data_IF_731111796042
#
_entry.id   IF_731111796042
#
_cell.length_a   1.000
_cell.length_b   1.000
_cell.length_c   1.000
_cell.angle_alpha   90.00
_cell.angle_beta   90.00
_cell.angle_gamma   90.00
#
_symmetry.space_group_name_H-M   'P 1'
#
loop_
_entity.id
_entity.type
_entity.pdbx_description
1 polymer ?
#
# COMPACT_ATOMS: atom_id res chain seq x y z
N UNK A 1 7.79 7.46 -24.63
CA UNK A 1 6.09 7.62 -25.14
C UNK A 1 5.21 7.36 -24.16
N UNK A 2 4.30 7.98 -23.83
CA UNK A 2 3.09 8.47 -23.38
C UNK A 2 3.37 7.25 -22.26
N UNK A 3 2.45 7.69 -20.62
CA UNK A 3 2.48 6.20 -19.79
C UNK A 3 0.77 5.76 -20.61
N UNK A 4 1.14 4.79 -20.04
CA UNK A 4 -0.33 3.55 -20.29
C UNK A 4 -1.51 4.58 -19.81
N UNK A 5 -1.89 5.13 -19.22
CA UNK A 5 -2.77 5.85 -18.91
C UNK A 5 -3.00 7.29 -19.47
N UNK A 6 -2.28 7.89 -20.36
CA UNK A 6 -1.86 9.26 -20.23
C UNK A 6 -3.19 9.91 -20.88
N UNK A 7 -3.82 9.22 -21.26
CA UNK A 7 -5.62 9.53 -21.50
C UNK A 7 -6.72 9.94 -20.96
N UNK A 8 -6.22 9.00 -19.19
CA UNK A 8 -7.23 9.06 -18.23
C UNK A 8 -7.07 10.40 -17.63
N UNK A 9 -8.46 10.99 -16.34
CA UNK A 9 -8.26 12.02 -16.11
C UNK A 9 -9.28 10.88 -14.83
N UNK A 10 -8.55 11.20 -13.71
CA UNK A 10 -8.93 11.06 -12.50
C UNK A 10 -8.89 12.16 -11.27
N UNK A 11 -10.43 12.10 -10.79
CA UNK A 11 -10.70 12.80 -9.63
C UNK A 11 -10.61 12.00 -8.66
N UNK A 12 -9.39 13.04 -7.44
CA UNK A 12 -9.04 11.73 -6.24
C UNK A 12 -10.04 12.68 -5.34
N UNK A 13 -11.13 12.28 -4.62
CA UNK A 13 -11.76 13.38 -3.42
C UNK A 13 -11.13 12.38 -2.22
N UNK A 14 -10.20 11.48 -2.34
CA UNK A 14 -10.13 10.71 -1.20
C UNK A 14 -8.97 11.38 -0.34
N UNK A 15 -8.96 10.76 0.84
CA UNK A 15 -7.62 11.17 2.08
C UNK A 15 -7.53 10.21 2.57
N UNK A 16 -6.44 10.42 3.06
CA UNK A 16 -5.63 9.59 4.38
C UNK A 16 -4.55 8.93 3.49
N UNK A 17 -4.61 7.43 3.19
CA UNK A 17 -4.06 6.43 2.43
C UNK A 17 -4.28 5.34 1.63
N UNK A 18 -5.64 4.79 1.28
CA UNK A 18 -6.39 3.75 0.57
C UNK A 18 -6.02 4.54 -0.85
N UNK A 19 -7.13 5.22 -1.04
CA UNK A 19 -7.30 5.78 -2.21
C UNK A 19 -6.34 6.62 -2.73
N UNK A 20 -5.51 7.74 -2.04
CA UNK A 20 -4.43 8.17 -2.26
C UNK A 20 -3.26 7.31 -3.04
N UNK A 21 -3.53 6.03 -2.19
CA UNK A 21 -2.67 5.02 -2.74
C UNK A 21 -2.84 4.50 -4.19
N UNK A 22 -3.97 4.44 -4.56
CA UNK A 22 -4.53 4.48 -5.78
C UNK A 22 -4.60 5.29 -7.00
N UNK A 23 -5.06 6.66 -5.98
CA UNK A 23 -4.55 8.09 -7.04
C UNK A 23 -2.80 7.95 -7.43
N UNK A 24 -1.69 7.81 -6.54
CA UNK A 24 -0.48 7.54 -7.20
C UNK A 24 0.37 6.99 -8.05
N UNK A 25 -0.83 5.39 -7.51
CA UNK A 25 -0.49 3.99 -9.05
C UNK A 25 -0.71 4.68 -10.52
N UNK A 26 -2.00 5.16 -10.85
CA UNK A 26 -2.62 5.45 -11.99
C UNK A 26 -1.60 6.83 -12.00
N UNK A 27 -1.40 7.90 -11.55
CA UNK A 27 -0.89 8.40 -11.85
C UNK A 27 0.80 8.54 -12.39
N UNK A 28 1.51 7.43 -11.56
CA UNK A 28 2.67 6.39 -11.95
C UNK A 28 2.63 6.10 -13.31
N UNK A 29 1.50 5.28 -13.48
CA UNK A 29 1.02 4.99 -15.18
C UNK A 29 0.49 5.72 -16.03
N UNK A 30 0.56 6.78 -15.80
CA UNK A 30 0.32 7.93 -16.97
C UNK A 30 -0.73 9.05 -16.47
N UNK A 31 -1.74 8.50 -15.89
CA UNK A 31 -2.88 8.99 -15.69
C UNK A 31 -2.66 10.40 -15.35
N UNK A 32 -3.75 11.84 -15.54
CA UNK A 32 -3.79 12.88 -15.00
C UNK A 32 -4.69 13.00 -13.42
N UNK A 33 -4.16 13.19 -12.33
CA UNK A 33 -5.20 12.72 -11.00
C UNK A 33 -4.75 14.32 -10.60
N UNK A 34 -6.25 14.58 -10.51
CA UNK A 34 -6.56 15.78 -9.54
C UNK A 34 -6.85 15.44 -8.53
N UNK A 35 -6.13 15.77 -7.52
CA UNK A 35 -6.39 15.77 -5.71
C UNK A 35 -7.44 16.84 -5.38
N UNK A 36 -8.57 16.84 -5.41
CA UNK A 36 -9.58 18.25 -4.27
C UNK A 36 -9.11 17.69 -2.87
N UNK A 37 -9.06 18.76 -2.13
CA UNK A 37 -8.29 18.88 -1.05
C UNK A 37 -9.13 20.18 -0.13
N UNK A 38 -9.98 20.22 0.79
CA UNK A 38 -10.38 21.08 1.54
C UNK A 38 -9.62 22.62 2.12
N UNK A 39 -10.31 23.59 1.08
CA UNK A 39 -9.22 24.73 1.53
C UNK A 39 -8.62 24.94 3.10
N UNK A 40 -7.59 25.28 3.46
CA UNK A 40 -6.37 25.75 4.05
C UNK A 40 -5.91 24.82 5.46
N UNK A 41 -6.74 23.34 5.39
CA UNK A 41 -6.13 22.57 5.56
C UNK A 41 -5.69 21.25 4.35
N UNK A 42 -5.94 20.96 3.71
CA UNK A 42 -6.13 20.23 2.59
C UNK A 42 -6.36 18.37 3.48
N UNK A 43 -5.62 17.43 3.00
CA UNK A 43 -5.55 15.82 3.31
C UNK A 43 -5.41 15.58 4.88
N UNK A 44 -5.55 15.28 5.69
CA UNK A 44 -5.42 14.79 7.27
C UNK A 44 -3.67 14.68 7.49
N UNK A 45 -3.21 14.04 6.50
CA UNK A 45 -2.18 13.29 6.11
C UNK A 45 -1.11 14.63 6.35
N UNK A 46 -1.34 15.89 5.48
CA UNK A 46 -0.48 17.01 5.97
C UNK A 46 0.14 17.42 6.65
N UNK A 47 -1.14 17.14 7.78
CA UNK A 47 -0.43 17.40 9.88
C UNK A 47 0.01 16.09 10.55
N UNK A 48 0.49 15.28 10.03
CA UNK A 48 0.82 13.99 10.41
C UNK A 48 2.29 13.99 10.50
N UNK A 49 2.62 14.77 11.01
CA UNK A 49 4.28 14.89 11.17
C UNK A 49 4.50 15.23 12.82
N UNK A 50 5.49 15.31 13.22
CA UNK A 50 7.24 15.18 12.86
C UNK A 50 6.71 13.14 11.77
N UNK A 51 7.95 13.09 10.53
CA UNK A 51 9.07 14.22 10.39
C UNK A 51 8.42 15.17 9.10
N UNK A 52 9.19 15.78 9.28
CA UNK A 52 8.18 16.89 8.03
C UNK A 52 9.73 17.38 6.89
N UNK A 53 9.51 17.45 5.60
CA UNK A 53 10.63 17.54 4.38
C UNK A 53 11.61 18.61 5.13
N UNK A 54 13.03 19.08 4.82
CA UNK A 54 13.76 20.03 5.18
C UNK A 54 13.82 20.79 3.97
N UNK A 55 13.54 21.98 4.33
CA UNK A 55 13.98 22.62 3.21
C UNK A 55 15.44 23.06 2.84
N UNK A 56 15.90 23.69 1.68
CA UNK A 56 16.81 24.14 1.64
C UNK A 56 17.83 24.89 2.14
N UNK A 57 17.44 25.67 3.53
CA UNK A 57 18.06 25.65 4.39
C UNK A 57 17.97 24.78 5.98
N UNK A 58 17.58 23.81 5.67
CA UNK A 58 17.62 23.00 6.99
C UNK A 58 16.40 22.97 7.80
N UNK A 59 15.30 23.90 7.49
CA UNK A 59 14.51 24.06 8.49
C UNK A 59 13.23 23.25 8.01
N UNK A 60 12.20 22.65 9.23
CA UNK A 60 11.06 22.28 9.04
C UNK A 60 10.11 22.76 7.82
N UNK A 61 9.96 21.80 6.62
CA UNK A 61 8.82 22.40 5.74
C UNK A 61 7.37 22.36 6.26
N UNK A 62 5.87 22.70 6.16
CA UNK A 62 4.90 22.10 5.84
C UNK A 62 4.31 20.93 5.49
N UNK A 63 5.43 20.01 4.71
CA UNK A 63 5.53 18.68 3.97
C UNK A 63 5.42 17.50 4.91
N UNK A 64 4.68 16.78 5.44
CA UNK A 64 4.89 16.27 6.05
C UNK A 64 4.88 14.60 5.26
N UNK A 65 6.11 14.20 5.92
CA UNK A 65 6.25 13.11 5.06
C UNK A 65 5.09 11.61 4.98
N UNK A 66 4.08 11.75 5.65
CA UNK A 66 2.92 10.94 5.28
C UNK A 66 2.21 10.74 3.72
N UNK A 67 2.02 12.40 3.80
CA UNK A 67 1.58 12.84 2.66
C UNK A 67 2.28 12.72 1.79
N UNK A 68 3.45 13.34 1.59
CA UNK A 68 4.39 12.98 0.58
C UNK A 68 4.33 11.37 0.28
N UNK A 69 4.64 10.70 1.03
CA UNK A 69 4.58 8.59 0.47
C UNK A 69 3.24 8.49 -0.32
N UNK A 70 2.10 8.90 -0.83
CA UNK A 70 1.26 8.89 -1.33
C UNK A 70 0.39 9.67 -2.42
N UNK A 71 1.28 10.72 -2.35
CA UNK A 71 0.56 11.79 -3.27
C UNK A 71 1.50 12.40 -4.88
N UNK A 72 2.69 11.51 -4.88
CA UNK A 72 3.62 12.21 -6.53
C UNK A 72 2.77 11.81 -7.53
N UNK A 73 2.89 12.30 -8.47
CA UNK A 73 1.75 12.46 -9.70
C UNK A 73 0.55 12.95 -9.35
N UNK A 74 0.00 14.07 -8.46
CA UNK A 74 -0.93 14.83 -8.58
C UNK A 74 -1.09 15.92 -9.10
N UNK A 75 -2.10 16.78 -9.22
CA UNK A 75 -2.34 18.41 -8.85
C UNK A 75 -3.42 18.80 -8.17
N UNK A 76 -2.79 19.59 -6.87
CA UNK A 76 -3.90 20.07 -5.77
C UNK A 76 -5.05 21.22 -5.97
N UNK A 77 -6.35 20.46 -6.25
CA UNK A 77 -7.07 21.61 -6.48
C UNK A 77 -7.72 22.05 -5.13
N UNK A 78 -7.62 22.95 -4.12
CA UNK A 78 -8.47 23.16 -3.03
C UNK A 78 -9.94 23.50 -3.70
N UNK A 79 -11.00 22.68 -3.03
CA UNK A 79 -12.75 23.08 -3.39
C UNK A 79 -13.17 22.24 -2.11
N UNK A 80 -13.88 23.50 -1.38
CA UNK A 80 -14.92 22.91 -0.24
C UNK A 80 -16.38 22.86 -1.06
N UNK A 81 -16.84 21.43 -1.24
CA UNK A 81 -17.83 21.00 -1.92
C UNK A 81 -18.89 20.75 -0.59
N UNK A 82 -18.96 20.88 0.77
CA UNK A 82 -20.17 21.17 1.19
C UNK A 82 -20.42 22.48 1.00
N UNK A 83 -20.04 23.35 0.62
CA UNK A 83 -21.08 25.13 -0.44
C UNK A 83 -21.37 24.29 -1.41
N UNK A 84 -22.61 24.71 -2.47
CA UNK A 84 -23.37 24.34 -3.46
C UNK A 84 -22.85 24.79 -4.70
N UNK A 85 -21.86 25.53 -4.45
CA UNK A 85 -20.75 26.52 -5.32
C UNK A 85 -19.79 25.34 -5.92
N UNK A 86 -18.91 24.24 -4.59
CA UNK A 86 -17.93 23.74 -4.82
C UNK A 86 -18.72 22.19 -5.12
N UNK A 87 -20.03 21.82 -4.79
CA UNK A 87 -20.82 20.87 -5.71
C UNK A 87 -20.73 21.19 -6.65
N UNK A 88 -21.07 22.06 -7.39
CA UNK A 88 -21.45 22.36 -8.93
C UNK A 88 -20.05 22.30 -9.86
N UNK A 89 -18.84 22.94 -9.03
CA UNK A 89 -17.69 22.65 -9.77
C UNK A 89 -17.11 21.06 -9.97
N UNK A 90 -17.43 20.17 -8.94
CA UNK A 90 -17.23 19.40 -8.69
C UNK A 90 -17.91 18.36 -9.58
N UNK A 91 -19.31 18.69 -10.23
CA UNK A 91 -19.70 17.87 -11.20
C UNK A 91 -19.49 18.12 -12.52
N UNK A 92 -19.37 19.57 -12.56
CA UNK A 92 -18.72 19.62 -14.23
C UNK A 92 -17.10 19.22 -14.32
N UNK A 93 -15.87 19.29 -13.60
CA UNK A 93 -15.22 18.21 -13.60
C UNK A 93 -14.91 17.25 -13.69
N UNK A 94 -16.31 16.18 -13.19
CA UNK A 94 -16.78 14.66 -13.43
C UNK A 94 -17.20 14.38 -14.87
N UNK A 95 -17.76 15.21 -15.50
CA UNK A 95 -17.90 15.66 -17.06
C UNK A 95 -16.52 15.42 -17.83
N UNK A 96 -15.53 16.29 -17.12
CA UNK A 96 -14.43 15.86 -17.92
C UNK A 96 -13.58 14.89 -17.55
N UNK A 97 -14.19 13.90 -16.49
CA UNK A 97 -13.12 12.95 -15.74
C UNK A 97 -13.21 11.49 -16.05
N UNK A 98 -12.58 10.27 -16.20
CA UNK A 98 -12.83 9.38 -16.48
C UNK A 98 -12.96 8.12 -15.13
N UNK A 99 -12.62 8.62 -14.20
CA UNK A 99 -12.64 7.68 -12.53
C UNK A 99 -12.36 9.29 -11.93
N UNK A 100 -13.64 8.67 -10.23
CA UNK A 100 -13.90 9.43 -9.27
C UNK A 100 -13.04 8.24 -8.38
N UNK A 101 -12.15 8.94 -7.05
CA UNK A 101 -11.72 8.28 -6.26
C UNK A 101 -12.41 8.58 -5.12
N UNK A 102 -13.10 8.19 -3.77
CA UNK A 102 -13.48 8.68 -3.14
C UNK A 102 -13.09 7.81 -1.54
N UNK A 103 -13.45 8.44 -0.28
CA UNK A 103 -13.70 7.18 0.59
C UNK A 103 -14.11 8.08 1.66
N UNK A 104 -15.18 8.46 2.12
CA UNK A 104 -16.16 8.85 2.98
C UNK A 104 -16.89 7.95 3.42
N UNK A 105 -17.83 8.48 4.59
CA UNK A 105 -18.69 7.50 5.20
C UNK A 105 -19.83 6.99 4.20
N UNK A 106 -20.36 5.82 4.43
CA UNK A 106 -21.53 5.10 3.65
C UNK A 106 -22.54 6.50 3.12
N UNK A 107 -23.11 7.03 2.52
CA UNK A 107 -23.95 7.68 1.92
C UNK A 107 -23.43 9.55 1.81
N UNK A 108 -22.48 9.28 2.70
CA UNK A 108 -21.68 11.24 3.00
C UNK A 108 -21.66 11.92 1.59
N UNK A 109 -21.25 11.41 0.49
CA UNK A 109 -21.93 12.15 -0.73
C UNK A 109 -22.87 12.23 -1.45
N UNK A 110 -24.02 11.21 -0.97
CA UNK A 110 -24.98 11.93 -0.88
C UNK A 110 -26.09 12.68 -1.13
N UNK A 111 -25.33 13.80 0.17
CA UNK A 111 -26.26 14.88 0.67
C UNK A 111 -25.52 15.71 0.10
N UNK A 112 -24.58 15.77 -0.97
CA UNK A 112 -24.19 16.66 -2.05
C UNK A 112 -24.51 16.60 -3.26
N UNK A 113 -25.37 15.42 -3.41
CA UNK A 113 -25.27 14.93 -5.21
C UNK A 113 -23.58 14.55 -5.58
N UNK A 114 -23.08 13.77 -4.90
CA UNK A 114 -21.74 13.53 -5.63
C UNK A 114 -21.46 12.23 -5.06
N UNK A 115 -22.80 11.00 -5.28
CA UNK A 115 -22.65 9.98 -5.16
C UNK A 115 -22.97 9.21 -6.61
N UNK A 116 -22.45 8.21 -6.61
CA UNK A 116 -22.20 7.68 -7.94
C UNK A 116 -23.88 7.54 -8.69
N UNK A 117 -24.85 7.54 -8.27
CA UNK A 117 -25.60 7.46 -9.24
C UNK A 117 -26.60 8.68 -9.54
N UNK A 118 -26.15 9.77 -8.63
CA UNK A 118 -26.57 11.31 -8.97
C UNK A 118 -24.96 11.96 -10.05
N UNK A 119 -23.91 11.52 -10.06
CA UNK A 119 -22.93 11.61 -11.15
C UNK A 119 -23.29 10.74 -11.68
N UNK A 120 -23.22 9.59 -12.08
CA UNK A 120 -23.67 8.66 -13.32
C UNK A 120 -24.69 8.95 -14.40
N UNK A 121 -25.63 10.32 -14.17
CA UNK A 121 -26.54 10.50 -15.00
C UNK A 121 -25.41 11.56 -15.75
N UNK A 122 -24.42 12.51 -14.93
CA UNK A 122 -23.62 13.56 -15.76
C UNK A 122 -22.66 12.63 -16.88
N UNK A 123 -22.58 11.98 -16.14
CA UNK A 123 -21.23 10.84 -17.05
C UNK A 123 -21.79 9.40 -16.68
N UNK A 124 -22.21 9.02 -17.89
CA UNK A 124 -22.69 7.49 -18.05
C UNK A 124 -21.09 6.59 -18.09
N UNK A 125 -20.30 7.72 -18.53
CA UNK A 125 -18.82 6.91 -18.52
C UNK A 125 -17.94 6.72 -17.45
N UNK A 126 -18.65 7.32 -16.24
CA UNK A 126 -17.83 7.73 -15.45
C UNK A 126 -17.45 6.19 -14.62
N UNK A 127 -16.04 5.40 -14.07
CA UNK A 127 -15.18 4.41 -13.22
C UNK A 127 -15.79 5.26 -12.01
N UNK A 128 -16.48 4.96 -11.01
CA UNK A 128 -16.67 5.63 -9.23
C UNK A 128 -16.21 4.58 -8.47
N UNK A 129 -14.99 4.91 -8.12
CA UNK A 129 -14.07 3.74 -6.70
C UNK A 129 -15.07 4.83 -5.63
N UNK A 130 -15.71 3.81 -4.96
CA UNK A 130 -15.19 4.13 -3.40
C UNK A 130 -15.04 3.18 -2.21
N UNK A 131 -14.23 3.36 -1.75
CA UNK A 131 -13.22 2.81 -0.60
C UNK A 131 -13.85 3.17 0.69
N UNK A 132 -14.28 1.86 1.73
CA UNK A 132 -14.72 2.32 3.01
C UNK A 132 -14.57 1.20 3.90
N UNK A 133 -14.62 1.14 5.19
CA UNK A 133 -14.20 0.13 6.44
C UNK A 133 -14.89 -1.24 5.99
N UNK A 134 -16.18 -1.18 5.47
CA UNK A 134 -16.90 -2.06 6.31
C UNK A 134 -18.29 -2.89 4.92
N UNK A 135 -17.78 -1.66 3.55
CA UNK A 135 -19.01 -2.39 2.55
C UNK A 135 -19.80 -1.30 2.87
N UNK A 136 -21.12 -1.51 1.82
CA UNK A 136 -22.09 -0.35 1.61
C UNK A 136 -23.47 -0.33 2.64
N UNK A 137 -23.18 -2.12 2.68
CA UNK A 137 -24.18 -2.91 3.25
C UNK A 137 -23.89 -3.95 4.11
N UNK A 138 -25.15 -4.71 4.54
CA UNK A 138 -24.61 -5.77 6.10
C UNK A 138 -24.49 -4.57 7.32
N UNK A 139 -24.31 -4.94 8.54
CA UNK A 139 -24.40 -4.56 9.91
C UNK A 139 -23.62 -3.71 10.44
N UNK A 140 -22.38 -3.51 9.82
CA UNK A 140 -21.23 -2.74 10.12
C UNK A 140 -21.24 -1.33 9.03
N UNK A 141 -22.00 -1.28 7.72
CA UNK A 141 -21.91 -0.12 6.62
C UNK A 141 -21.79 1.31 7.36
N UNK A 142 -22.11 1.72 8.55
CA UNK A 142 -22.64 2.48 9.00
C UNK A 142 -21.09 3.52 9.93
N UNK A 143 -20.19 2.25 9.80
CA UNK A 143 -19.14 2.25 11.13
C UNK A 143 -17.97 2.84 10.09
N UNK A 144 -17.37 3.70 10.82
CA UNK A 144 -15.78 4.09 10.24
C UNK A 144 -14.70 3.14 10.59
N UNK A 145 -13.91 2.82 9.15
CA UNK A 145 -13.12 2.21 9.50
C UNK A 145 -11.82 2.80 9.64
N UNK A 146 -10.84 2.22 10.46
CA UNK A 146 -9.62 2.83 10.09
C UNK A 146 -8.51 1.32 9.97
N UNK A 147 -7.40 1.46 9.51
CA UNK A 147 -6.29 0.39 8.86
C UNK A 147 -6.20 -0.39 9.87
N UNK A 148 -5.51 0.08 11.75
CA UNK A 148 -5.03 -0.58 12.66
C UNK A 148 -6.59 -1.40 13.35
N UNK A 149 -7.57 -0.72 13.20
CA UNK A 149 -8.58 -1.63 13.74
C UNK A 149 -9.83 -2.41 12.85
N UNK A 150 -8.84 -2.50 11.43
CA UNK A 150 -9.10 -3.59 10.36
C UNK A 150 -8.70 -4.73 10.57
N UNK A 151 -7.12 -4.34 11.08
CA UNK A 151 -5.80 -5.48 11.02
C UNK A 151 -6.56 -5.79 12.26
N UNK A 152 -6.62 -5.64 13.57
CA UNK A 152 -7.64 -6.55 14.44
C UNK A 152 -8.67 -7.14 14.18
N UNK A 153 -9.88 -6.34 13.53
CA UNK A 153 -11.37 -7.05 13.24
C UNK A 153 -11.16 -8.24 12.01
N UNK A 154 -10.14 -7.71 11.08
CA UNK A 154 -9.85 -8.47 10.33
C UNK A 154 -9.23 -10.05 10.26
N UNK A 155 -8.68 -10.60 11.64
CA UNK A 155 -7.88 -11.51 11.96
C UNK A 155 -6.48 -11.48 12.00
N UNK A 156 -5.99 -10.07 11.05
CA UNK A 156 -4.70 -10.38 10.98
C UNK A 156 -3.60 -10.00 12.19
N UNK A 157 -4.10 -9.19 13.06
CA UNK A 157 -3.38 -9.15 14.42
C UNK A 157 -3.32 -10.69 15.23
N UNK A 158 -4.21 -11.56 15.17
CA UNK A 158 -4.62 -12.99 15.75
C UNK A 158 -3.71 -13.56 14.95
N UNK A 159 -2.58 -13.29 13.99
CA UNK A 159 -1.84 -14.14 13.43
C UNK A 159 -0.26 -13.71 13.95
N UNK A 160 -0.13 -12.32 13.89
CA UNK A 160 0.97 -11.08 13.89
C UNK A 160 1.65 -11.19 15.60
N UNK A 161 2.75 -11.36 15.60
CA UNK A 161 3.00 -11.45 16.82
C UNK A 161 4.07 -12.35 17.66
N UNK A 162 4.21 -12.34 18.69
CA UNK A 162 5.34 -13.50 19.92
C UNK A 162 4.36 -15.19 19.46
N UNK A 163 4.61 -16.09 20.04
CA UNK A 163 3.95 -17.35 19.78
C UNK A 163 3.40 -16.72 21.70
N UNK A 164 2.33 -18.15 21.39
CA UNK A 164 1.33 -17.96 23.18
C UNK A 164 2.41 -18.29 24.07
N UNK A 165 3.01 -19.21 23.64
CA UNK A 165 4.32 -19.47 24.95
C UNK A 165 5.67 -18.67 25.08
N UNK A 166 6.02 -17.58 24.10
CA UNK A 166 6.86 -16.99 24.55
C UNK A 166 6.66 -15.94 25.55
N UNK A 167 7.49 -15.33 25.91
CA UNK A 167 7.93 -14.05 26.79
C UNK A 167 7.22 -12.66 25.69
N UNK A 168 6.03 -11.70 26.38
CA UNK A 168 5.64 -10.72 25.50
C UNK A 168 5.36 -11.19 24.54
N UNK A 169 4.38 -12.50 24.64
CA UNK A 169 3.29 -12.74 23.59
C UNK A 169 2.16 -12.22 23.79
N UNK A 170 1.37 -11.89 22.26
CA UNK A 170 0.25 -10.72 21.98
C UNK A 170 0.44 -10.83 20.45
N UNK A 171 -0.82 -10.32 20.07
CA UNK A 171 -1.11 -9.74 19.04
C UNK A 171 -0.33 -8.38 18.75
N UNK A 172 -0.07 -7.98 17.25
CA UNK A 172 0.45 -7.00 17.03
C UNK A 172 0.29 -6.57 15.46
N UNK A 173 -0.03 -5.81 15.71
CA UNK A 173 -0.03 -4.97 13.99
C UNK A 173 1.08 -4.97 13.61
N UNK A 174 1.05 -4.96 11.99
CA UNK A 174 1.63 -4.66 11.00
C UNK A 174 2.39 -3.36 11.02
N UNK A 175 3.63 -3.20 10.86
CA UNK A 175 4.74 -1.74 10.98
C UNK A 175 3.93 -0.57 10.25
N UNK A 176 3.26 -0.83 9.05
CA UNK A 176 3.05 -0.26 7.89
C UNK A 176 1.34 -0.35 8.01
N UNK A 177 0.65 0.34 7.78
CA UNK A 177 -0.65 0.55 7.22
C UNK A 177 -1.23 -0.21 6.10
N UNK A 178 -0.76 -1.67 6.00
CA UNK A 178 -0.73 -2.90 5.53
C UNK A 178 -2.05 -2.85 4.92
N UNK A 179 -3.23 -2.92 5.42
CA UNK A 179 -4.75 -3.09 5.04
C UNK A 179 -4.82 -1.76 4.21
N UNK A 180 -4.48 -0.81 4.23
CA UNK A 180 -5.09 1.08 3.43
C UNK A 180 -4.44 0.20 1.92
N UNK A 181 -2.80 -0.19 2.17
CA UNK A 181 -2.02 0.07 0.90
C UNK A 181 -2.79 -1.15 0.38
N UNK A 182 -2.78 -2.54 0.43
CA UNK A 182 -3.84 -3.83 -0.14
C UNK A 182 -5.12 -3.42 -0.67
N UNK A 183 -6.10 -2.55 -0.19
CA UNK A 183 -7.29 -2.09 -0.33
C UNK A 183 -7.03 -0.93 -1.63
N UNK A 184 -5.72 -0.16 -1.43
CA UNK A 184 -5.56 0.77 -2.76
C UNK A 184 -4.77 -0.06 -3.74
N UNK A 185 -4.26 -0.87 -3.68
CA UNK A 185 -3.66 -1.89 -5.07
C UNK A 185 -4.98 -2.76 -5.47
N UNK A 186 -5.87 -3.01 -4.32
CA UNK A 186 -7.61 -4.06 -4.92
C UNK A 186 -8.23 -2.87 -5.69
N UNK A 187 -8.08 -1.68 -5.28
CA UNK A 187 -9.01 -0.14 -5.93
C UNK A 187 -8.37 0.07 -7.12
N UNK A 188 -6.81 -0.29 -7.49
CA UNK A 188 -6.59 0.28 -8.89
C UNK A 188 -6.93 -0.79 -9.85
N UNK A 189 -6.61 -2.10 -9.03
CA UNK A 189 -6.83 -3.23 -10.35
C UNK A 189 -8.18 -3.09 -10.41
N UNK A 190 -9.51 -2.46 -9.96
CA UNK A 190 -10.85 -2.65 -9.85
C UNK A 190 -11.14 -1.66 -10.90
N UNK A 191 -10.24 -0.65 -10.59
CA UNK A 191 -10.41 0.31 -12.12
C UNK A 191 -9.72 0.32 -12.97
N UNK A 192 -8.87 -0.48 -13.09
CA UNK A 192 -8.46 -0.70 -14.63
C UNK A 192 -9.21 -2.15 -15.11
N UNK A 193 -9.84 -2.89 -13.93
CA UNK A 193 -10.64 -3.68 -14.69
C UNK A 193 -12.05 -3.24 -15.39
N UNK A 194 -12.49 -2.32 -14.35
CA UNK A 194 -13.73 -1.38 -14.86
C UNK A 194 -13.28 -0.55 -16.68
N UNK A 195 -11.87 0.10 -16.80
CA UNK A 195 -11.72 1.06 -17.33
C UNK A 195 -11.72 0.03 -18.70
N UNK A 196 -11.09 -1.19 -18.75
CA UNK A 196 -10.99 -2.23 -19.82
C UNK A 196 -12.31 -2.81 -20.19
N UNK A 197 -13.40 -3.08 -19.33
CA UNK A 197 -14.89 -3.41 -19.25
C UNK A 197 -15.58 -2.09 -19.90
N UNK A 198 -15.36 -0.93 -19.98
CA UNK A 198 -16.04 0.77 -20.62
C UNK A 198 -15.61 0.79 -21.74
N UNK A 199 -14.42 0.43 -22.25
CA UNK A 199 -13.68 0.18 -23.89
C UNK A 199 -14.32 -0.85 -24.44
N UNK A 200 -15.08 -1.92 -24.08
CA UNK A 200 -15.83 -2.73 -24.93
C UNK A 200 -17.04 -2.10 -24.48
N UNK A 201 -17.38 -1.56 -23.72
CA UNK A 201 -19.25 -1.21 -23.70
C UNK A 201 -19.97 -0.19 -23.11
N UNK A 202 -18.75 0.86 -23.52
CA UNK A 202 -19.24 2.23 -23.56
C UNK A 202 -19.41 2.71 -22.41
N UNK A 203 -19.96 1.68 -21.22
CA UNK A 203 -20.11 2.23 -20.02
C UNK A 203 -19.47 2.16 -18.60
N UNK A 204 -19.67 3.12 -18.09
CA UNK A 204 -18.88 3.31 -17.01
C UNK A 204 -19.25 2.19 -15.69
N UNK A 205 -18.63 1.82 -14.55
CA UNK A 205 -19.66 1.09 -13.25
C UNK A 205 -18.88 1.99 -12.00
N UNK A 206 -19.78 1.44 -10.93
CA UNK A 206 -19.26 1.58 -9.49
C UNK A 206 -18.50 0.60 -9.38
N UNK A 207 -17.61 0.47 -8.36
CA UNK A 207 -16.07 0.07 -7.93
C UNK A 207 -16.32 0.14 -6.85
N UNK A 208 -16.64 -1.03 -5.60
CA UNK A 208 -16.90 -1.08 -4.13
C UNK A 208 -15.84 -1.60 -3.52
N UNK A 209 -15.19 -1.43 -2.62
CA UNK A 209 -13.94 -1.87 -1.88
C UNK A 209 -14.68 -1.60 -0.20
N UNK A 210 -14.10 -2.32 0.67
CA UNK A 210 -14.14 -2.86 1.76
C UNK A 210 -12.59 -3.13 2.59
N UNK A 211 -12.59 -1.90 3.66
CA UNK A 211 -10.93 -2.26 3.97
C UNK A 211 -10.68 -3.90 4.59
N UNK A 212 -11.97 -4.04 5.31
CA UNK A 212 -12.62 -5.50 5.94
C UNK A 212 -12.43 -6.95 4.74
N UNK A 213 -13.44 -6.55 3.61
CA UNK A 213 -12.89 -7.67 2.74
C UNK A 213 -11.65 -7.94 2.04
N UNK A 214 -11.32 -6.80 2.45
CA UNK A 214 -9.65 -6.89 1.58
C UNK A 214 -8.32 -7.55 2.61
N UNK A 215 -8.67 -7.17 3.72
CA UNK A 215 -8.34 -7.70 4.59
C UNK A 215 -8.39 -9.15 4.82
N UNK A 216 -9.52 -9.54 4.69
CA UNK A 216 -9.94 -11.49 5.13
C UNK A 216 -9.61 -11.91 3.49
N UNK A 217 -9.48 -11.23 2.18
CA UNK A 217 -9.13 -12.20 1.09
C UNK A 217 -7.22 -12.23 1.51
N UNK A 218 -6.72 -11.08 2.03
CA UNK A 218 -5.54 -11.30 2.30
C UNK A 218 -4.85 -12.16 3.52
N UNK A 219 -5.84 -12.91 4.15
CA UNK A 219 -5.56 -13.97 5.24
C UNK A 219 -5.15 -14.98 4.21
N UNK A 220 -5.01 -15.60 2.87
CA UNK A 220 -4.37 -16.37 2.00
C UNK A 220 -4.84 -18.17 2.63
N UNK A 221 -3.45 -18.16 2.97
CA UNK A 221 -3.23 -19.82 3.40
C UNK A 221 -3.94 -19.95 4.76
N UNK A 222 -3.63 -18.80 5.73
CA UNK A 222 -4.31 -19.19 7.10
C UNK A 222 -6.26 -19.28 7.01
N UNK A 223 -6.48 -18.06 6.33
CA UNK A 223 -8.02 -18.48 6.05
C UNK A 223 -8.37 -19.55 5.73
N UNK A 224 -7.82 -20.54 4.78
CA UNK A 224 -7.73 -21.72 4.12
C UNK A 224 -7.28 -22.62 5.12
N UNK A 225 -6.34 -22.79 6.34
CA UNK A 225 -6.44 -23.49 7.26
C UNK A 225 -7.10 -23.88 8.27
N UNK A 226 -7.90 -22.28 8.28
CA UNK A 226 -9.41 -22.56 9.16
C UNK A 226 -10.39 -22.76 8.60
N UNK A 227 -10.52 -22.28 7.51
CA UNK A 227 -12.14 -23.40 6.70
C UNK A 227 -12.08 -24.57 6.18
N UNK A 228 -11.30 -25.53 6.30
CA UNK A 228 -10.46 -26.45 5.89
C UNK A 228 -10.77 -27.72 7.16
N UNK A 229 -10.36 -27.31 8.43
CA UNK A 229 -10.04 -27.78 9.77
C UNK A 229 -11.25 -27.42 10.74
N UNK A 230 -11.63 -26.00 10.74
CA UNK A 230 -12.64 -25.46 11.78
C UNK A 230 -11.38 -25.08 13.00
N UNK A 231 -10.24 -25.42 13.21
CA UNK A 231 -9.41 -24.86 13.86
C UNK A 231 -8.50 -23.66 13.50
N UNK A 232 -8.86 -22.50 14.58
CA UNK A 232 -8.54 -21.20 14.54
C UNK A 232 -6.86 -21.26 14.56
N UNK A 233 -6.20 -20.48 13.18
CA UNK A 233 -4.71 -20.59 13.35
C UNK A 233 -4.07 -19.81 15.00
N UNK A 234 -2.90 -20.47 15.32
CA UNK A 234 -2.26 -19.16 16.19
C UNK A 234 -0.80 -18.68 15.96
N UNK A 235 -0.67 -17.76 16.99
CA UNK A 235 0.68 -17.09 16.37
C UNK A 235 1.86 -17.69 16.50
N UNK A 236 3.23 -17.72 15.80
CA UNK A 236 3.76 -18.40 15.57
C UNK A 236 5.01 -17.86 15.69
N UNK A 237 5.09 -16.66 16.33
CA UNK A 237 6.60 -15.69 15.69
C UNK A 237 6.61 -15.43 14.10
N UNK A 238 7.73 -15.56 13.60
CA UNK A 238 7.90 -15.65 12.46
C UNK A 238 8.25 -17.52 11.82
N UNK A 239 7.39 -18.46 12.47
CA UNK A 239 7.29 -19.59 11.90
C UNK A 239 6.42 -19.51 10.98
N UNK A 240 6.62 -20.13 9.72
CA UNK A 240 5.73 -20.82 8.94
C UNK A 240 5.02 -21.88 9.80
N UNK A 241 3.49 -21.86 9.52
CA UNK A 241 2.77 -23.06 9.90
C UNK A 241 3.13 -24.09 9.10
N UNK A 242 3.30 -24.66 8.26
CA UNK A 242 3.26 -25.63 7.00
C UNK A 242 5.00 -26.03 6.24
N UNK A 243 5.53 -25.18 6.66
CA UNK A 243 7.06 -25.54 6.40
C UNK A 243 7.69 -25.10 7.51
N UNK A 244 8.82 -26.12 7.46
CA UNK A 244 10.13 -26.22 8.57
C UNK A 244 11.17 -26.22 7.68
N UNK A 245 12.13 -26.07 7.80
CA UNK A 245 12.41 -24.48 8.63
C UNK A 245 11.97 -23.51 7.66
N UNK A 246 11.56 -22.93 8.16
CA UNK A 246 11.04 -21.62 7.66
C UNK A 246 10.83 -20.52 8.48
N UNK A 247 11.56 -19.59 9.10
CA UNK A 247 11.72 -18.71 9.87
C UNK A 247 13.39 -17.81 10.24
N UNK A 248 13.16 -17.22 11.12
CA UNK A 248 14.10 -16.68 11.83
C UNK A 248 15.00 -17.45 12.50
N UNK A 249 16.32 -17.12 12.66
CA UNK A 249 17.47 -17.88 13.63
C UNK A 249 18.68 -17.11 14.36
N UNK A 250 19.10 -17.18 15.24
CA UNK A 250 20.04 -16.71 16.31
C UNK A 250 21.59 -16.96 15.16
N UNK A 251 22.34 -15.88 15.13
CA UNK A 251 23.65 -16.11 14.46
C UNK A 251 24.26 -15.25 15.53
N UNK A 252 25.76 -15.44 15.84
CA UNK A 252 26.92 -14.69 16.31
C UNK A 252 26.68 -13.71 16.54
N UNK A 253 26.01 -12.74 15.59
CA UNK A 253 26.19 -11.29 15.62
C UNK A 253 24.70 -10.70 15.27
N UNK A 254 23.39 -11.69 15.05
CA UNK A 254 21.88 -11.09 14.97
C UNK A 254 21.74 -12.10 14.33
N UNK A 255 20.31 -11.81 13.44
CA UNK A 255 19.77 -13.02 12.93
C UNK A 255 19.78 -13.52 11.53
N UNK A 256 19.49 -14.52 10.86
CA UNK A 256 19.27 -14.49 9.73
C UNK A 256 17.40 -15.37 9.36
N UNK A 257 17.51 -14.97 8.32
CA UNK A 257 15.93 -16.06 8.03
C UNK A 257 16.15 -17.07 6.55
N UNK A 258 15.88 -18.07 7.48
CA UNK A 258 16.09 -19.35 6.61
C UNK A 258 14.71 -19.54 5.92
N UNK A 259 14.24 -19.67 4.56
CA UNK A 259 13.37 -19.91 3.72
C UNK A 259 13.33 -21.39 3.19
N UNK A 260 13.71 -22.91 3.69
CA UNK A 260 13.35 -24.12 2.68
C UNK A 260 12.46 -24.67 2.56
N UNK A 261 11.72 -24.03 1.37
CA UNK A 261 10.59 -24.12 0.92
C UNK A 261 10.64 -26.02 0.06
N UNK A 262 11.19 -26.50 0.37
CA UNK A 262 11.60 -28.42 0.23
C UNK A 262 12.82 -29.22 0.11
N UNK A 263 12.53 -30.32 0.31
CA UNK A 263 13.63 -31.22 0.73
C UNK A 263 15.38 -31.44 0.40
N UNK A 264 15.33 -30.97 -1.24
CA UNK A 264 16.52 -30.39 -1.85
C UNK A 264 17.24 -29.54 -1.14
N UNK A 265 16.36 -28.46 -0.89
CA UNK A 265 16.85 -27.39 -0.09
C UNK A 265 17.62 -27.63 1.60
N UNK A 266 16.44 -28.17 2.17
CA UNK A 266 16.74 -29.16 2.97
C UNK A 266 18.49 -29.66 3.07
N UNK A 267 18.24 -30.99 2.57
CA UNK A 267 19.63 -31.32 2.17
C UNK A 267 21.05 -30.44 2.43
N UNK A 268 20.89 -29.53 1.14
CA UNK A 268 21.59 -28.74 1.07
C UNK A 268 21.95 -27.40 2.20
N UNK A 269 21.05 -27.66 3.06
CA UNK A 269 21.28 -26.42 4.37
C UNK A 269 21.75 -27.33 5.49
N UNK A 270 21.40 -28.35 5.21
CA UNK A 270 21.99 -29.80 6.45
C UNK A 270 23.70 -29.80 5.80
N UNK A 271 23.86 -30.24 4.97
CA UNK A 271 25.59 -30.04 4.37
C UNK A 271 26.08 -28.69 4.85
N UNK A 272 25.78 -27.51 4.39
CA UNK A 272 26.50 -26.19 5.24
C UNK A 272 26.59 -26.22 6.46
N UNK A 273 25.01 -26.57 7.16
CA UNK A 273 25.33 -26.43 8.56
C UNK A 273 26.26 -27.66 9.08
N UNK A 274 26.75 -28.80 8.27
CA UNK A 274 27.62 -29.84 9.13
C UNK A 274 27.09 -31.21 9.92
N UNK A 275 25.48 -31.30 9.21
CA UNK A 275 24.84 -32.25 9.79
C UNK A 275 24.16 -32.62 8.22
N UNK A 276 24.63 -33.34 7.86
CA UNK A 276 24.34 -33.75 6.50
C UNK A 276 23.17 -34.86 6.74
N UNK A 277 23.60 -35.64 8.08
CA UNK A 277 22.71 -36.97 8.43
C UNK A 277 21.18 -36.56 9.08
N UNK A 278 20.83 -35.35 9.38
CA UNK A 278 19.35 -34.41 9.14
C UNK A 278 18.76 -34.89 7.91
N UNK A 279 19.16 -35.01 6.97
CA UNK A 279 18.46 -34.76 5.48
C UNK A 279 18.15 -36.40 5.49
N UNK A 280 18.66 -37.86 6.04
CA UNK A 280 18.61 -38.69 6.15
C UNK A 280 17.80 -38.92 7.19
N UNK A 281 17.78 -38.34 8.02
CA UNK A 281 16.57 -38.82 9.25
C UNK A 281 15.30 -38.91 9.10
N UNK A 282 14.73 -39.89 9.57
CA UNK A 282 13.07 -40.05 8.81
C UNK A 282 12.36 -39.38 9.63
N UNK A 283 12.53 -38.62 10.61
CA UNK A 283 12.17 -37.29 11.33
C UNK A 283 11.97 -35.90 10.48
N UNK A 284 13.02 -35.91 9.56
CA UNK A 284 13.60 -34.52 9.01
C UNK A 284 13.75 -34.89 7.32
N UNK A 285 13.71 -36.12 7.10
CA UNK A 285 13.84 -36.37 5.30
C UNK A 285 12.49 -35.63 4.68
N UNK A 286 11.32 -35.53 4.97
CA UNK A 286 10.65 -34.86 4.40
C UNK A 286 9.91 -33.53 4.85
N UNK A 287 9.23 -32.09 4.14
CA UNK A 287 8.85 -31.74 4.83
C UNK A 287 7.32 -32.06 5.72
N UNK A 288 6.90 -32.25 5.40
CA UNK A 288 5.49 -33.56 6.41
C UNK A 288 6.10 -33.77 7.83
N UNK A 289 6.91 -34.36 7.68
CA UNK A 289 7.80 -34.84 8.72
C UNK A 289 8.59 -34.00 9.32
N UNK A 290 9.03 -32.88 9.18
CA UNK A 290 9.51 -31.88 9.40
C UNK A 290 8.89 -30.95 10.61
N UNK A 291 7.73 -30.90 9.92
CA UNK A 291 6.72 -30.07 9.96
C UNK A 291 5.76 -30.74 11.64
N UNK A 292 5.74 -32.32 11.26
CA UNK A 292 5.39 -33.25 12.64
C UNK A 292 6.53 -32.66 13.94
N UNK A 293 7.58 -32.78 13.51
CA UNK A 293 9.08 -32.72 14.53
C UNK A 293 9.72 -31.21 14.98
N UNK A 294 8.89 -30.25 14.51
CA UNK A 294 9.53 -28.93 14.44
C UNK A 294 9.76 -28.57 16.21
N UNK A 295 9.34 -29.20 17.01
CA UNK A 295 9.83 -28.88 18.24
C UNK A 295 11.39 -29.58 18.68
N UNK A 296 11.68 -30.60 17.58
CA UNK A 296 13.15 -30.99 18.03
C UNK A 296 13.92 -30.43 16.82
N UNK A 297 13.75 -30.02 15.85
CA UNK A 297 14.38 -29.83 14.57
C UNK A 297 14.90 -28.19 15.26
N UNK A 298 13.77 -27.36 15.22
CA UNK A 298 14.22 -26.18 15.24
C UNK A 298 15.29 -25.85 16.45
N UNK A 299 14.97 -26.45 17.44
CA UNK A 299 16.46 -25.89 18.88
C UNK A 299 17.35 -26.78 18.31
N UNK A 300 17.96 -27.53 17.33
CA UNK A 300 18.90 -28.11 17.00
C UNK A 300 19.82 -27.04 15.46
N UNK A 301 18.98 -26.55 14.98
CA UNK A 301 19.01 -25.84 14.08
C UNK A 301 19.45 -24.17 14.95
N UNK A 302 19.07 -23.88 15.69
CA UNK A 302 19.78 -22.62 16.74
C UNK A 302 20.76 -23.28 17.41
N UNK A 303 20.60 -24.34 18.06
CA UNK A 303 22.15 -24.56 18.84
C UNK A 303 23.74 -24.37 16.87
N UNK A 304 23.39 -24.37 15.94
CA UNK A 304 24.11 -24.58 15.05
C UNK A 304 24.71 -23.49 14.29
N UNK A 305 23.23 -22.41 14.45
CA UNK A 305 23.38 -21.11 13.54
C UNK A 305 24.12 -19.92 14.46
N UNK A 306 24.23 -20.04 15.56
CA UNK A 306 24.47 -19.23 16.54
C UNK A 306 26.51 -19.32 16.49
N UNK A 307 26.72 -20.26 15.84
CA UNK A 307 28.88 -20.44 15.52
C UNK A 307 29.11 -19.81 14.33
N UNK A 308 28.52 -18.95 13.65
CA UNK A 308 28.97 -18.15 12.42
C UNK A 308 27.98 -17.01 12.29
N UNK A 309 28.73 -15.77 12.18
CA UNK A 309 27.73 -14.49 11.76
C UNK A 309 26.77 -14.65 10.53
N UNK A 310 26.10 -13.56 10.30
CA UNK A 310 24.62 -13.70 9.24
C UNK A 310 25.40 -13.70 8.00
N UNK A 311 26.40 -12.85 7.35
CA UNK A 311 26.99 -12.85 6.39
C UNK A 311 27.95 -14.28 5.93
N UNK A 312 28.55 -15.28 7.22
CA UNK A 312 29.11 -16.25 6.54
C UNK A 312 28.19 -17.13 6.31
N UNK A 313 27.06 -17.07 7.03
CA UNK A 313 25.65 -17.71 6.42
C UNK A 313 25.31 -17.72 5.34
N UNK A 314 24.98 -16.56 5.14
CA UNK A 314 24.90 -16.15 4.03
C UNK A 314 25.06 -16.74 2.44
N UNK A 315 26.45 -15.90 2.72
CA UNK A 315 27.40 -16.37 1.99
C UNK A 315 27.28 -17.65 1.25
N UNK A 316 27.40 -19.27 2.57
CA UNK A 316 27.40 -20.08 2.06
C UNK A 316 25.79 -20.37 2.00
N UNK A 317 25.31 -19.97 2.22
CA UNK A 317 24.16 -20.70 2.06
C UNK A 317 23.39 -20.30 0.45
N UNK A 318 23.95 -19.00 0.14
CA UNK A 318 23.60 -18.69 -1.36
C UNK A 318 24.71 -19.17 -2.08
N UNK A 319 25.69 -19.98 -1.78
CA UNK A 319 26.69 -20.60 -2.81
C UNK A 319 26.02 -21.85 -2.82
N UNK A 320 25.35 -22.66 -2.08
CA UNK A 320 24.66 -24.01 -2.16
C UNK A 320 23.60 -23.64 -2.88
N UNK A 321 22.89 -22.82 -3.22
CA UNK A 321 21.61 -22.27 -3.76
C UNK A 321 20.29 -22.66 -2.79
N UNK A 322 20.62 -22.07 -1.38
CA UNK A 322 19.59 -22.53 -0.02
C UNK A 322 19.11 -20.61 0.09
N UNK A 323 17.39 -20.52 -0.07
CA UNK A 323 17.45 -18.83 -0.20
C UNK A 323 17.37 -18.73 1.49
N UNK A 324 18.06 -17.49 1.75
CA UNK A 324 18.01 -17.24 3.06
C UNK A 324 18.67 -15.17 2.75
N UNK A 325 18.53 -14.74 4.01
CA UNK A 325 18.63 -13.31 3.93
C UNK A 325 18.70 -13.08 5.47
N UNK A 326 19.44 -11.42 5.74
CA UNK A 326 19.49 -10.76 6.96
C UNK A 326 18.06 -9.80 7.54
N UNK A 327 17.73 -9.61 8.26
CA UNK A 327 16.96 -8.63 8.82
C UNK A 327 17.35 -7.19 9.02
N UNK A 328 17.26 -6.44 7.64
CA UNK A 328 17.47 -5.25 7.19
C UNK A 328 16.53 -4.35 8.29
N UNK A 329 17.18 -3.06 8.48
CA UNK A 329 16.53 -2.11 9.04
C UNK A 329 16.52 -0.90 7.49
N UNK A 330 15.09 -0.06 7.97
CA UNK A 330 15.11 0.72 6.67
C UNK A 330 16.09 1.38 5.76
N UNK A 331 17.66 2.12 6.79
CA UNK A 331 17.98 2.47 6.33
C UNK A 331 18.97 1.22 5.42
N UNK A 332 19.33 0.28 5.60
CA UNK A 332 19.90 -0.68 5.08
C UNK A 332 19.39 -1.36 3.92
N UNK A 333 17.96 -1.53 4.01
CA UNK A 333 17.06 -1.85 2.74
C UNK A 333 17.51 -0.84 1.45
N UNK A 334 17.76 0.80 2.22
CA UNK A 334 18.45 1.88 0.93
C UNK A 334 19.78 2.00 0.30
N UNK A 335 20.79 1.01 1.54
CA UNK A 335 22.02 1.33 1.49
C UNK A 335 22.19 0.05 0.85
N UNK A 336 21.63 -1.24 0.18
CA UNK A 336 21.71 -2.76 0.04
C UNK A 336 22.08 -2.17 -1.80
N UNK A 337 22.93 -2.70 -2.22
CA UNK A 337 23.46 -2.84 -3.61
C UNK A 337 22.64 -3.01 -4.75
N UNK A 338 21.45 -3.90 -4.90
CA UNK A 338 20.48 -4.34 -5.75
C UNK A 338 19.39 -3.51 -5.66
N UNK A 339 18.98 -3.00 -4.44
CA UNK A 339 18.21 -1.89 -4.09
C UNK A 339 18.76 -0.46 -5.02
N UNK A 340 19.60 -0.32 -4.99
CA UNK A 340 20.30 1.00 -5.53
C UNK A 340 20.50 1.29 -7.09
N UNK A 341 21.18 -0.43 -7.44
CA UNK A 341 20.96 -1.14 -8.66
C UNK A 341 19.49 -1.22 -9.55
N UNK A 342 18.08 -1.18 -8.69
CA UNK A 342 17.17 -1.29 -9.40
C UNK A 342 16.38 -0.24 -9.24
N UNK A 343 17.18 1.34 -8.87
CA UNK A 343 16.63 2.64 -8.60
C UNK A 343 15.17 2.66 -8.00
N UNK A 344 15.27 2.20 -6.86
CA UNK A 344 14.14 1.94 -5.94
C UNK A 344 14.02 3.44 -5.10
N UNK A 345 14.77 4.53 -4.97
CA UNK A 345 14.56 5.45 -4.72
C UNK A 345 14.94 6.47 -6.09
N UNK A 346 14.24 7.73 -6.10
CA UNK A 346 14.23 8.50 -7.17
C UNK A 346 14.22 9.98 -6.22
N UNK A 347 14.57 10.84 -7.37
CA UNK A 347 14.33 12.30 -6.63
C UNK A 347 13.65 13.44 -7.54
N UNK A 348 12.81 13.73 -6.68
CA UNK A 348 12.00 14.94 -7.55
C UNK A 348 11.82 16.13 -7.61
N UNK A 349 11.78 16.86 -8.00
CA UNK A 349 11.80 18.87 -8.15
C UNK A 349 10.75 18.75 -7.07
N UNK A 350 10.89 19.96 -5.91
CA UNK A 350 10.21 20.05 -5.11
C UNK A 350 10.28 21.35 -4.77
N UNK A 351 9.18 22.46 -4.67
CA UNK A 351 9.55 23.90 -4.73
C UNK A 351 10.04 24.56 -3.73
N UNK A 352 9.50 23.78 -2.35
CA UNK A 352 10.19 24.10 -1.03
C UNK A 352 11.85 23.68 -0.73
N UNK A 353 11.74 22.59 -1.04
CA UNK A 353 13.34 21.97 -0.73
C UNK A 353 14.03 21.64 -1.76
N UNK A 354 13.94 21.92 -3.39
CA UNK A 354 14.59 21.72 -3.85
C UNK A 354 14.55 20.54 -4.59
N UNK A 355 14.53 19.51 -3.89
CA UNK A 355 14.27 17.80 -3.86
C UNK A 355 13.51 17.38 -3.14
N UNK A 356 12.83 16.57 -2.92
CA UNK A 356 12.37 15.53 -2.08
C UNK A 356 12.08 13.70 -2.89
N UNK A 357 12.99 13.46 -1.94
CA UNK A 357 13.00 11.69 -2.46
C UNK A 357 11.29 11.17 -2.11
N UNK A 358 11.61 10.11 -3.08
CA UNK A 358 10.35 8.77 -3.30
C UNK A 358 11.07 7.78 -3.43
N UNK A 359 9.98 6.68 -3.02
CA UNK A 359 9.78 5.29 -3.11
C UNK A 359 9.86 5.17 -4.72
N UNK A 360 10.87 4.72 -5.65
CA UNK A 360 10.11 4.07 -6.77
C UNK A 360 8.98 3.43 -7.29
N UNK A 361 8.40 3.42 -8.54
CA UNK A 361 7.27 2.46 -8.25
C UNK A 361 7.78 1.06 -8.48
N UNK A 362 7.13 -0.32 -7.77
CA UNK A 362 7.81 -1.56 -8.37
C UNK A 362 7.06 -1.90 -10.06
N UNK A 363 6.34 -1.72 -10.68
CA UNK A 363 5.79 -1.65 -11.76
C UNK A 363 6.80 -1.51 -13.12
N UNK A 364 7.03 -2.43 -13.61
CA UNK A 364 8.23 -1.89 -14.81
C UNK A 364 7.13 -2.28 -16.25
N UNK A 365 7.22 -1.69 -17.35
CA UNK A 365 6.71 -1.61 -18.19
C UNK A 365 7.25 -1.59 -19.10
N UNK A 366 7.75 -2.52 -20.61
CA UNK A 366 8.71 -2.65 -21.19
C UNK A 366 8.53 -1.25 -22.30
N UNK A 367 7.02 -1.09 -23.01
CA UNK A 367 6.69 -0.06 -23.88
C UNK A 367 6.20 1.29 -23.27
N UNK A 368 5.34 1.34 -21.84
CA UNK A 368 4.54 2.72 -21.44
C UNK A 368 5.43 2.47 -19.86
N UNK A 369 6.56 2.50 -19.91
CA UNK A 369 7.37 2.93 -18.80
C UNK A 369 6.59 3.74 -17.42
N UNK A 370 6.38 3.91 -16.42
CA UNK A 370 5.94 4.51 -15.34
C UNK A 370 7.39 6.13 -15.37
N UNK A 371 6.06 6.80 -14.83
CA UNK A 371 6.88 8.35 -14.89
C UNK A 371 7.04 8.85 -13.51
N UNK A 372 7.83 9.77 -13.39
CA UNK A 372 7.98 10.54 -12.01
C UNK A 372 7.94 12.28 -12.73
N UNK A 373 6.63 12.95 -12.85
CA UNK A 373 6.49 13.89 -13.69
C UNK A 373 6.41 14.88 -12.33
N UNK A 374 5.93 14.94 -11.24
CA UNK A 374 5.56 16.14 -10.19
C UNK A 374 5.50 15.43 -9.26
N UNK A 375 6.25 16.24 -8.19
CA UNK A 375 6.29 15.85 -6.76
C UNK A 375 4.98 15.78 -5.83
N UNK A 376 5.21 15.25 -5.05
CA UNK A 376 3.48 15.65 -4.62
C UNK A 376 3.63 17.42 -4.44
N UNK A 377 1.97 17.35 -4.52
CA UNK A 377 1.98 18.99 -4.82
C UNK A 377 1.90 19.80 -3.67
N UNK A 378 1.87 21.07 -3.43
CA UNK A 378 1.54 21.75 -2.00
C UNK A 378 0.15 22.09 -1.94
N UNK A 379 -0.70 22.38 -1.26
CA UNK A 379 -2.11 22.66 -0.70
C UNK A 379 -2.48 23.43 -2.21
N UNK A 380 -3.35 23.09 -2.85
CA UNK A 380 -4.12 24.08 -3.59
C UNK A 380 -3.01 24.96 -5.09
N UNK A 381 -1.86 24.15 -4.68
CA UNK A 381 -0.75 24.81 -5.98
C UNK A 381 -1.18 24.79 -7.26
N UNK A 382 -2.31 24.32 -8.00
CA UNK A 382 -3.03 23.89 -9.00
C UNK A 382 -4.22 24.39 -9.58
N UNK A 383 -5.10 24.95 -8.14
CA UNK A 383 -6.35 25.18 -8.02
C UNK A 383 -6.36 25.98 -9.86
N UNK A 384 -6.32 27.21 -9.58
CA UNK A 384 -6.23 28.34 -10.64
C UNK A 384 -6.31 27.58 -12.06
N UNK A 385 -4.96 27.18 -12.19
CA UNK A 385 -4.27 26.60 -13.55
C UNK A 385 -5.72 25.47 -13.98
N UNK A 386 -6.18 24.51 -13.29
CA UNK A 386 -6.78 23.36 -13.19
C UNK A 386 -8.41 24.20 -13.65
N UNK A 387 -8.92 25.29 -12.91
CA UNK A 387 -10.13 25.92 -12.96
C UNK A 387 -10.54 26.26 -14.55
N UNK A 388 -9.15 27.18 -14.97
CA UNK A 388 -9.33 27.81 -16.25
C UNK A 388 -9.07 27.16 -17.35
N UNK A 389 -8.40 25.79 -16.98
CA UNK A 389 -7.93 25.24 -18.10
C UNK A 389 -8.91 23.90 -18.66
N UNK A 390 -9.60 23.17 -17.50
CA UNK A 390 -11.15 22.69 -17.26
C UNK A 390 -12.20 23.21 -17.78
N UNK A 391 -12.23 24.10 -17.07
CA UNK A 391 -13.87 24.75 -17.12
C UNK A 391 -13.73 25.90 -17.34
N UNK A 392 -12.64 26.73 -18.05
CA UNK A 392 -12.80 27.68 -18.49
C UNK A 392 -12.85 29.12 -17.18
N UNK A 393 -12.20 28.96 -15.91
CA UNK A 393 -12.86 30.25 -15.34
C UNK A 393 -11.81 31.42 -15.75
N UNK A 394 -12.14 32.43 -15.70
CA UNK A 394 -11.12 33.51 -15.70
C UNK A 394 -10.87 33.84 -14.32
N UNK A 395 -9.77 35.21 -14.08
CA UNK A 395 -9.04 35.59 -12.77
C UNK A 395 -10.17 36.23 -12.22
N UNK A 396 -11.27 36.50 -12.68
CA UNK A 396 -12.08 37.70 -11.79
C UNK A 396 -13.26 36.30 -11.43
N UNK A 397 -13.20 35.49 -11.75
CA UNK A 397 -14.52 34.08 -11.11
C UNK A 397 -13.55 33.49 -10.45
N UNK A 398 -12.20 32.85 -10.14
CA UNK A 398 -11.22 32.40 -9.52
C UNK A 398 -11.18 33.12 -8.14
N UNK A 399 -10.81 33.98 -8.26
CA UNK A 399 -10.79 35.56 -7.00
C UNK A 399 -12.51 35.27 -6.34
N UNK A 400 -13.52 35.70 -7.39
CA UNK A 400 -14.58 35.34 -6.67
C UNK A 400 -14.84 34.02 -5.62
N UNK A 401 -14.55 32.73 -6.20
CA UNK A 401 -14.33 31.74 -5.55
C UNK A 401 -13.07 31.98 -4.50
N UNK A 402 -12.17 32.46 -3.96
CA UNK A 402 -10.98 32.59 -3.09
C UNK A 402 -11.43 33.60 -1.78
N UNK A 403 -12.41 34.67 -2.28
CA UNK A 403 -13.35 35.49 -1.50
C UNK A 403 -14.42 34.68 -0.64
N UNK A 404 -14.65 34.05 -1.35
CA UNK A 404 -16.46 33.11 -1.05
C UNK A 404 -15.72 31.87 -0.09
N UNK A 405 -14.25 31.57 0.05
CA UNK A 405 -13.88 30.56 0.46
C UNK A 405 -14.17 28.67 0.07
N UNK A 406 -14.45 28.95 -1.38
CA UNK A 406 -14.82 28.03 -2.10
C UNK A 406 -13.42 27.07 -2.54
N UNK A 407 -12.48 27.69 -2.74
CA UNK A 407 -11.45 27.35 -3.28
C UNK A 407 -10.27 28.04 -1.96
#
# INVERSE_FOLDING_TARGET
>A
MPGALSHIRVLDLSRVLAGPWCGQILGDLGAEVIKVERPATGDDTRHWGPPYLKGQQGENTSEAAYYLSANRNKQSLTLDFTQSEGQRIVRELVAECDVLLENFKVGGLAAYGLDYESLKAINPRLIYCSITGFGSDGPYAQRAGYDFMIQGLGGLMSLTGRAEDEAGAGPVKVGVALTDILTGLYATVGVLAALNHREQNGVGQHVELALLDVQIACLANQAMNYLTTGVAPKRMGNAHPNIVPYQDFPTADGDIILTIGNDGQFRKFAEVAGHPEWADDPRFACNKARVAHRQELVPMIRQVTVFRTTAEWVAALEQAGVPCGPINDVAQVFADPHVQARGLRVEMPHPLAGSVPQVASPIRLSESPVEYRKAPPLLGEHSEALLKRLLGFDAEQVAALRSAKVI
#
